data_IF_869982641643
#
_entry.id   IF_869982641643
#
_cell.length_a   1.000
_cell.length_b   1.000
_cell.length_c   1.000
_cell.angle_alpha   90.00
_cell.angle_beta   90.00
_cell.angle_gamma   90.00
#
_symmetry.space_group_name_H-M   'P 1'
#
loop_
_entity.id
_entity.type
_entity.pdbx_description
1 polymer ?
#
# COMPACT_ATOMS: atom_id res chain seq x y z
N UNK A 1 -13.45 2.03 -5.66
CA UNK A 1 -12.02 1.65 -5.18
C UNK A 1 -11.31 2.58 -6.50
N UNK A 2 -10.29 2.92 -6.05
CA UNK A 2 -9.23 3.55 -7.42
C UNK A 2 -8.34 2.40 -6.98
N UNK A 3 -7.91 2.07 -8.07
CA UNK A 3 -6.42 1.44 -8.34
C UNK A 3 -5.47 2.28 -8.80
N UNK A 4 -4.09 2.25 -7.95
CA UNK A 4 -3.05 3.19 -8.05
C UNK A 4 -2.27 2.34 -8.33
N UNK A 5 -1.51 0.96 -8.15
CA UNK A 5 -0.72 0.29 -8.21
C UNK A 5 0.26 -0.30 -9.48
N UNK A 6 -0.49 0.32 -10.58
CA UNK A 6 -0.17 -0.05 -12.09
C UNK A 6 0.01 -1.30 -12.53
N UNK A 7 0.54 -1.48 -13.65
CA UNK A 7 0.35 -2.86 -14.56
C UNK A 7 1.32 -2.98 -15.15
N UNK A 8 2.28 -1.97 -15.24
CA UNK A 8 3.36 -2.26 -15.98
C UNK A 8 4.56 -3.70 -15.47
N UNK A 9 4.63 -3.95 -14.45
CA UNK A 9 5.20 -5.00 -13.62
C UNK A 9 4.36 -5.70 -12.44
N UNK A 10 3.88 -6.60 -12.09
CA UNK A 10 3.59 -7.51 -11.03
C UNK A 10 5.09 -7.87 -10.29
N UNK A 11 5.98 -7.59 -10.87
CA UNK A 11 7.33 -7.52 -9.88
C UNK A 11 7.91 -6.31 -8.91
N UNK A 12 7.69 -5.35 -9.80
CA UNK A 12 8.06 -4.24 -8.88
C UNK A 12 7.16 -2.70 -9.22
N UNK A 13 7.24 -2.06 -8.13
CA UNK A 13 6.19 -0.82 -8.23
C UNK A 13 6.57 0.13 -9.67
N UNK A 14 5.62 0.34 -10.99
CA UNK A 14 5.84 1.42 -11.75
C UNK A 14 6.41 2.73 -11.30
N UNK A 15 7.23 3.44 -12.17
CA UNK A 15 8.02 4.28 -11.94
C UNK A 15 7.74 5.49 -11.21
N UNK A 16 6.17 5.58 -11.64
CA UNK A 16 5.35 6.68 -11.23
C UNK A 16 4.46 6.38 -10.29
N UNK A 17 4.74 5.50 -9.75
CA UNK A 17 3.13 4.90 -8.67
C UNK A 17 3.84 5.83 -7.37
N UNK A 18 4.65 6.59 -7.21
CA UNK A 18 5.09 7.27 -5.72
C UNK A 18 4.40 8.83 -5.90
N UNK A 19 4.12 9.28 -7.22
CA UNK A 19 3.93 10.35 -7.82
C UNK A 19 1.85 10.26 -7.71
N UNK A 20 1.48 9.40 -8.18
CA UNK A 20 0.12 8.87 -8.03
C UNK A 20 -0.61 8.88 -6.57
N UNK A 21 0.76 7.66 -5.73
CA UNK A 21 0.51 8.23 -4.30
C UNK A 21 0.19 9.29 -3.59
N UNK A 22 1.32 10.29 -3.95
CA UNK A 22 1.28 10.98 -3.54
C UNK A 22 -0.14 12.74 -3.78
N UNK A 23 -0.61 11.85 -4.61
CA UNK A 23 -2.79 12.87 -4.61
C UNK A 23 -3.46 12.20 -3.75
N UNK A 24 -3.32 11.13 -3.35
CA UNK A 24 -4.32 10.54 -2.27
C UNK A 24 -3.93 10.64 -0.38
N UNK A 25 -2.24 10.72 -0.39
CA UNK A 25 -1.92 10.84 1.50
C UNK A 25 -2.65 12.00 1.69
N UNK A 26 -2.90 13.20 0.82
CA UNK A 26 -3.16 14.36 1.57
C UNK A 26 -4.34 13.98 2.23
N UNK A 27 -5.58 13.22 1.97
CA UNK A 27 -7.04 13.21 2.49
C UNK A 27 -6.90 11.77 3.77
N UNK A 28 -7.06 12.07 5.24
CA UNK A 28 -7.36 11.85 6.26
C UNK A 28 -8.16 10.85 5.95
N UNK A 29 -9.60 10.35 5.39
CA UNK A 29 -10.12 9.86 5.12
C UNK A 29 -10.03 8.71 4.37
N UNK A 30 -9.01 8.70 3.22
CA UNK A 30 -8.63 7.36 2.65
C UNK A 30 -8.28 6.01 3.42
N UNK A 31 -8.21 4.84 2.65
CA UNK A 31 -7.80 3.92 2.80
C UNK A 31 -7.21 3.01 2.21
N UNK A 32 -6.13 2.23 2.03
CA UNK A 32 -5.08 1.92 1.48
C UNK A 32 -5.62 0.09 1.72
N UNK A 33 -5.37 -0.03 0.75
CA UNK A 33 -5.48 -1.73 0.61
C UNK A 33 -4.02 -2.31 -0.19
N UNK A 34 -3.22 -3.08 0.25
CA UNK A 34 -1.96 -3.35 -0.23
C UNK A 34 -2.31 -4.99 0.08
N UNK A 35 -0.84 -5.98 -0.32
CA UNK A 35 -0.98 -6.72 -0.41
C UNK A 35 -0.13 -6.89 0.67
N UNK A 36 -0.30 -7.74 1.64
CA UNK A 36 0.48 -8.22 2.63
C UNK A 36 2.21 -8.39 2.16
N UNK A 37 3.36 -8.39 3.24
CA UNK A 37 4.42 -8.64 2.88
C UNK A 37 4.77 -9.65 2.28
N UNK A 38 4.34 -10.95 2.64
CA UNK A 38 4.35 -12.02 2.13
C UNK A 38 4.23 -12.23 0.82
N UNK A 39 3.12 -11.94 -0.01
CA UNK A 39 2.59 -11.95 -1.13
C UNK A 39 3.45 -11.09 -1.78
N UNK A 40 4.56 -12.11 -2.96
CA UNK A 40 5.29 -11.27 -3.98
C UNK A 40 4.97 -10.53 -5.14
N UNK A 41 3.53 -11.18 -5.60
CA UNK A 41 3.10 -9.89 -6.36
C UNK A 41 2.76 -8.83 -6.25
N UNK A 42 3.46 -7.65 -7.22
CA UNK A 42 3.26 -6.35 -6.63
C UNK A 42 4.35 -6.11 -5.66
N UNK A 43 5.67 -6.60 -5.23
CA UNK A 43 6.34 -6.62 -4.38
C UNK A 43 6.90 -5.04 -4.21
N UNK A 44 7.25 -4.63 -3.45
CA UNK A 44 7.92 -3.11 -3.03
C UNK A 44 6.93 -2.11 -2.61
N UNK A 45 5.75 -2.18 -3.45
CA UNK A 45 4.42 -1.29 -3.16
C UNK A 45 4.22 -0.78 -1.66
N UNK A 46 3.65 -1.64 -1.06
CA UNK A 46 4.15 -1.48 0.64
C UNK A 46 4.95 -1.14 1.21
N UNK A 47 6.45 -0.96 0.92
CA UNK A 47 7.92 -0.45 1.52
C UNK A 47 7.06 0.95 0.76
N UNK A 48 7.51 1.01 -0.08
CA UNK A 48 6.77 2.78 -0.81
C UNK A 48 6.03 3.66 -0.35
N UNK A 49 4.60 2.50 -0.01
CA UNK A 49 3.90 3.27 0.79
C UNK A 49 4.02 3.54 2.48
N UNK A 50 4.78 3.19 3.14
CA UNK A 50 5.56 3.25 4.68
C UNK A 50 6.41 4.02 4.12
N UNK A 51 7.00 4.34 3.17
CA UNK A 51 8.19 5.67 2.99
C UNK A 51 7.26 6.70 3.10
N UNK A 52 6.71 6.27 1.74
CA UNK A 52 5.80 8.28 1.21
C UNK A 52 5.16 8.39 2.06
N UNK A 53 4.29 7.74 3.41
CA UNK A 53 3.81 8.53 4.46
C UNK A 53 4.92 8.59 5.59
N UNK A 54 5.83 8.24 5.82
CA UNK A 54 7.01 8.62 6.43
C UNK A 54 7.56 10.10 5.98
N UNK A 55 7.57 9.84 4.23
CA UNK A 55 8.10 11.22 4.03
C UNK A 55 7.62 12.77 4.20
N UNK A 56 5.83 12.39 4.46
CA UNK A 56 4.98 13.95 4.81
C UNK A 56 4.86 13.96 6.01
N UNK A 57 6.11 13.37 7.00
CA UNK A 57 5.75 13.64 8.79
C UNK A 57 4.08 13.18 9.18
N UNK A 58 3.90 11.71 8.63
CA UNK A 58 2.94 11.31 9.08
C UNK A 58 2.77 10.16 9.32
N UNK A 59 1.84 9.13 10.03
CA UNK A 59 2.09 7.57 10.50
C UNK A 59 1.16 6.92 10.09
N UNK A 60 1.71 6.07 9.01
CA UNK A 60 0.93 4.41 8.66
C UNK A 60 0.60 3.78 10.01
N UNK A 61 -1.26 4.06 9.93
CA UNK A 61 -1.36 2.45 11.11
C UNK A 61 -2.23 1.62 10.36
N UNK A 62 -2.09 0.47 11.08
CA UNK A 62 -2.12 -1.13 9.98
C UNK A 62 -3.73 -1.05 11.16
N UNK A 63 -4.92 -1.18 10.13
CA UNK A 63 -5.88 -1.32 10.69
C UNK A 63 -6.23 -3.06 10.72
N UNK A 64 -6.30 -3.57 9.57
CA UNK A 64 -6.62 -4.55 9.83
C UNK A 64 -5.68 -5.88 9.04
N UNK A 65 -5.50 -6.97 8.84
CA UNK A 65 -5.01 -7.98 7.94
C UNK A 65 -6.20 -9.33 7.71
N UNK A 66 -6.20 -9.57 5.96
CA UNK A 66 -6.96 -10.46 5.96
C UNK A 66 -6.39 -11.69 5.77
N UNK A 67 -6.06 -12.85 6.07
CA UNK A 67 -5.60 -13.75 6.12
C UNK A 67 -6.33 -15.02 5.02
N UNK A 68 -5.65 -16.04 4.70
CA UNK A 68 -6.02 -17.45 3.96
C UNK A 68 -6.37 -18.08 5.05
N UNK A 69 -7.28 -19.43 4.81
CA UNK A 69 -7.56 -20.40 6.35
C UNK A 69 -6.28 -20.57 6.67
N UNK A 70 -5.30 -20.83 6.41
CA UNK A 70 -3.93 -21.49 6.89
C UNK A 70 -3.24 -20.38 7.91
N UNK A 71 -4.11 -19.31 7.89
CA UNK A 71 -3.21 -17.76 8.09
C UNK A 71 -2.34 -17.05 7.71
N UNK A 72 -2.07 -17.52 6.31
CA UNK A 72 -1.10 -16.66 5.27
C UNK A 72 -1.71 -15.13 5.10
N UNK A 73 -1.07 -14.49 5.35
CA UNK A 73 -2.01 -13.03 4.96
C UNK A 73 -1.68 -12.30 3.61
N UNK A 74 -2.76 -12.07 3.21
CA UNK A 74 -3.07 -11.80 2.03
C UNK A 74 -3.11 -10.17 1.25
N UNK A 75 -3.75 -9.74 2.50
CA UNK A 75 -3.89 -8.05 2.27
C UNK A 75 -3.91 -7.21 3.74
N UNK A 76 -3.66 -6.38 3.77
CA UNK A 76 -3.50 -5.58 4.53
C UNK A 76 -4.56 -3.92 4.48
N UNK A 77 -4.92 -3.83 5.60
CA UNK A 77 -6.03 -2.11 5.37
C UNK A 77 -5.04 -1.25 6.37
N UNK A 78 -4.66 0.06 5.81
CA UNK A 78 -3.85 1.08 6.06
C UNK A 78 -4.61 2.32 5.99
N UNK A 79 -4.33 3.04 7.15
CA UNK A 79 -4.68 4.66 7.20
C UNK A 79 -3.78 5.08 6.95
N UNK A 80 -3.61 6.91 7.22
CA UNK A 80 -2.31 7.63 6.79
C UNK A 80 -2.38 8.88 7.70
N UNK A 81 -3.38 8.98 8.76
CA UNK A 81 -3.85 10.68 9.16
C UNK A 81 -2.82 11.47 9.20
#
# INVERSE_FOLDING_TARGET
PIEIFGYDSVAEPDADFEERLALFLPNPDNVYLLRAEAQTVFRGRRQLFLDAVAEQARTAVLVQTFAQRDGTPLFEVWRAP
#
